data_IF_464864728839
#
_entry.id   IF_464864728839
#
_cell.length_a   1.000
_cell.length_b   1.000
_cell.length_c   1.000
_cell.angle_alpha   90.00
_cell.angle_beta   90.00
_cell.angle_gamma   90.00
#
_symmetry.space_group_name_H-M   'P 1'
#
loop_
_entity.id
_entity.type
_entity.pdbx_description
1 polymer ?
#
# COMPACT_ATOMS: atom_id res chain seq x y z
N UNK A 1 -15.61 -2.79 4.99
CA UNK A 1 -16.26 -2.42 4.06
C UNK A 1 -16.21 -2.34 2.73
N UNK A 2 -14.98 -3.23 2.35
CA UNK A 2 -15.15 -4.05 1.10
C UNK A 2 -15.79 -4.75 0.61
N UNK A 3 -15.97 -5.49 1.75
CA UNK A 3 -17.09 -7.11 1.50
C UNK A 3 -18.18 -6.61 0.91
N UNK A 4 -18.29 -5.16 2.20
CA UNK A 4 -19.76 -4.75 1.70
C UNK A 4 -19.86 -4.16 0.24
N UNK A 5 -18.89 -3.48 -0.35
CA UNK A 5 -18.99 -3.09 -1.48
C UNK A 5 -19.01 -4.39 -2.46
N UNK A 6 -18.45 -5.27 -2.03
CA UNK A 6 -18.24 -6.68 -3.30
C UNK A 6 -19.58 -7.30 -3.25
N UNK A 7 -20.19 -7.45 -1.63
CA UNK A 7 -21.44 -8.20 -2.20
C UNK A 7 -22.52 -6.80 -2.90
N UNK A 8 -22.55 -5.91 -2.58
CA UNK A 8 -23.49 -4.84 -3.25
C UNK A 8 -23.25 -5.19 -5.05
N UNK A 9 -21.89 -5.41 -5.45
CA UNK A 9 -21.79 -5.34 -6.60
C UNK A 9 -22.54 -7.01 -7.27
N UNK A 10 -22.13 -7.73 -6.31
CA UNK A 10 -22.53 -9.35 -6.64
C UNK A 10 -24.53 -9.31 -6.82
N UNK A 11 -24.62 -8.46 -5.86
CA UNK A 11 -26.03 -7.97 -5.52
C UNK A 11 -27.00 -7.40 -6.96
N UNK A 12 -25.88 -6.61 -7.58
CA UNK A 12 -26.48 -6.10 -8.90
C UNK A 12 -25.97 -7.08 -9.71
N UNK A 13 -25.09 -7.40 -10.52
CA UNK A 13 -24.76 -8.63 -11.36
C UNK A 13 -25.80 -9.73 -11.44
N UNK A 14 -26.23 -10.31 -10.35
CA UNK A 14 -26.96 -11.47 -10.34
C UNK A 14 -28.24 -10.99 -10.24
N UNK A 15 -28.53 -9.57 -10.16
CA UNK A 15 -30.32 -9.81 -10.18
C UNK A 15 -30.68 -9.91 -8.27
N UNK A 16 -29.62 -10.80 -7.91
CA UNK A 16 -29.94 -10.82 -6.44
C UNK A 16 -29.99 -10.06 -5.01
N UNK A 17 -30.81 -9.26 -4.67
CA UNK A 17 -31.14 -8.77 -3.35
C UNK A 17 -30.06 -9.27 -2.43
N UNK A 18 -29.19 -8.81 -1.41
CA UNK A 18 -28.84 -9.47 -0.21
C UNK A 18 -29.55 -9.47 0.78
N UNK A 19 -29.88 -10.40 1.18
CA UNK A 19 -30.47 -10.61 2.90
C UNK A 19 -30.29 -9.37 4.33
N UNK A 20 -29.35 -8.64 4.04
CA UNK A 20 -28.92 -7.78 4.59
C UNK A 20 -28.80 -6.52 3.94
N UNK A 21 -29.28 -5.71 3.13
CA UNK A 21 -29.06 -4.83 2.05
C UNK A 21 -28.89 -3.46 2.87
N UNK A 22 -29.63 -3.39 3.96
CA UNK A 22 -29.74 -2.31 4.70
C UNK A 22 -28.14 -1.88 5.51
N UNK A 23 -27.79 -3.01 6.60
CA UNK A 23 -26.21 -3.38 6.55
C UNK A 23 -25.32 -3.23 5.82
N UNK A 24 -25.55 -3.36 4.27
CA UNK A 24 -24.54 -3.10 3.10
C UNK A 24 -24.61 -1.68 3.08
N UNK A 25 -25.85 -0.98 3.06
CA UNK A 25 -25.93 0.58 2.31
C UNK A 25 -25.41 1.24 3.68
N UNK A 26 -25.50 1.23 4.73
CA UNK A 26 -24.98 1.67 5.95
C UNK A 26 -23.24 1.74 6.29
N UNK A 27 -22.88 0.37 6.03
CA UNK A 27 -21.40 0.17 5.77
C UNK A 27 -20.75 1.16 4.69
N UNK A 28 -21.58 0.87 3.65
CA UNK A 28 -21.07 2.16 2.52
C UNK A 28 -21.16 3.26 2.83
N UNK A 29 -22.12 4.11 3.32
CA UNK A 29 -22.29 5.32 3.73
C UNK A 29 -21.15 5.69 4.49
N UNK A 30 -20.96 4.69 5.78
CA UNK A 30 -20.12 4.99 6.48
C UNK A 30 -18.52 4.75 6.17
N UNK A 31 -18.31 4.07 4.83
CA UNK A 31 -17.03 4.39 4.44
C UNK A 31 -17.04 5.93 3.89
N UNK A 32 -18.13 6.33 2.76
CA UNK A 32 -17.73 7.16 2.62
C UNK A 32 -17.54 8.81 3.35
N UNK A 33 -18.37 8.65 4.38
CA UNK A 33 -17.97 9.83 5.33
C UNK A 33 -17.07 9.76 5.85
N UNK A 34 -16.28 8.94 6.19
CA UNK A 34 -14.52 8.43 6.20
C UNK A 34 -13.79 8.93 5.85
N UNK A 35 -14.13 8.53 4.41
CA UNK A 35 -12.81 8.77 3.17
C UNK A 35 -13.22 10.56 3.14
N UNK A 36 -14.52 11.15 3.67
CA UNK A 36 -14.63 12.90 3.42
C UNK A 36 -14.14 13.68 4.18
N UNK A 37 -13.72 13.16 5.32
CA UNK A 37 -13.79 13.81 6.74
C UNK A 37 -12.18 13.45 7.37
N UNK A 38 -11.54 12.28 6.73
CA UNK A 38 -10.42 12.15 6.97
C UNK A 38 -9.58 11.90 5.69
N UNK A 39 -9.50 12.34 5.08
CA UNK A 39 -8.57 12.50 3.75
C UNK A 39 -7.97 14.25 3.72
N UNK A 40 -6.30 14.31 3.49
CA UNK A 40 -6.38 15.38 3.91
C UNK A 40 -5.61 15.72 2.78
N UNK A 41 -5.70 16.63 1.79
CA UNK A 41 -5.31 17.27 0.17
C UNK A 41 -3.40 17.58 0.54
N UNK A 42 -2.64 16.89 0.05
CA UNK A 42 -1.19 17.43 -0.20
C UNK A 42 -0.98 18.65 -1.01
N UNK A 43 0.21 19.88 -0.43
CA UNK A 43 0.14 20.78 -2.40
C UNK A 43 1.00 20.19 -2.91
N UNK A 44 1.07 18.64 -3.42
CA UNK A 44 1.53 17.67 -4.24
C UNK A 44 0.23 17.58 -5.30
N UNK A 45 -0.59 17.57 -5.36
CA UNK A 45 -1.87 17.36 -5.49
C UNK A 45 -2.52 16.06 -5.32
N UNK A 46 -1.77 14.82 -4.01
CA UNK A 46 -2.15 14.15 -3.18
C UNK A 46 -3.26 14.51 -2.13
N UNK A 47 -3.40 13.15 -1.56
CA UNK A 47 -3.88 13.26 -0.13
C UNK A 47 -3.23 12.14 1.03
N UNK A 48 -3.53 12.04 1.95
CA UNK A 48 -2.77 11.77 3.00
C UNK A 48 -4.05 11.27 4.20
N UNK A 49 -4.15 9.61 4.27
CA UNK A 49 -4.98 9.21 5.33
C UNK A 49 -4.51 9.44 6.72
N UNK A 50 -5.59 10.09 7.58
CA UNK A 50 -5.83 11.37 8.71
C UNK A 50 -3.53 10.54 9.44
N UNK A 51 -3.48 11.92 8.75
CA UNK A 51 -2.33 12.57 9.20
C UNK A 51 -2.26 12.65 10.16
N UNK A 52 -1.45 12.55 10.75
CA UNK A 52 -0.53 12.55 12.67
C UNK A 52 -1.62 11.64 13.68
N UNK A 53 -2.37 10.46 13.26
CA UNK A 53 -3.39 9.80 13.96
C UNK A 53 -2.65 8.82 14.86
N UNK A 54 -1.68 8.65 13.86
CA UNK A 54 -0.70 7.71 14.02
C UNK A 54 0.76 7.41 15.00
N UNK A 55 0.69 9.37 15.19
CA UNK A 55 1.93 9.69 16.24
C UNK A 55 2.05 9.49 17.27
N UNK A 56 1.23 9.08 17.82
CA UNK A 56 0.85 8.12 19.37
C UNK A 56 1.34 6.52 19.39
N UNK A 57 1.58 6.14 18.58
CA UNK A 57 1.24 4.66 18.51
C UNK A 57 2.33 4.05 18.49
N UNK A 58 2.46 2.69 19.22
CA UNK A 58 4.25 2.35 19.65
C UNK A 58 5.03 2.03 18.32
N UNK A 59 4.06 1.69 17.43
CA UNK A 59 4.93 1.01 16.29
C UNK A 59 5.25 2.21 15.35
N UNK A 60 4.82 3.53 15.40
CA UNK A 60 5.56 4.91 14.90
C UNK A 60 6.59 5.43 16.50
N UNK A 61 6.75 4.94 17.10
CA UNK A 61 7.34 5.82 18.28
C UNK A 61 8.76 5.84 17.59
N UNK A 62 9.08 5.36 16.57
CA UNK A 62 10.76 5.79 16.10
C UNK A 62 11.13 6.20 14.73
N UNK A 63 9.64 6.80 14.51
CA UNK A 63 9.70 6.99 12.80
C UNK A 63 10.72 8.19 12.52
N UNK A 64 10.86 9.53 13.43
CA UNK A 64 12.13 10.21 13.30
C UNK A 64 13.54 9.86 12.77
N UNK A 65 13.87 7.87 13.38
CA UNK A 65 15.27 8.25 13.32
C UNK A 65 15.15 7.24 11.66
N UNK A 66 16.40 7.41 11.24
CA UNK A 66 16.52 7.00 9.76
C UNK A 66 17.26 6.08 10.14
N UNK A 67 18.27 5.68 11.18
CA UNK A 67 18.72 4.58 11.22
C UNK A 67 18.74 4.23 12.76
N UNK A 68 18.64 2.49 12.42
CA UNK A 68 18.36 2.00 14.20
C UNK A 68 19.59 1.56 14.83
N UNK A 69 19.48 1.52 15.87
CA UNK A 69 20.75 0.81 16.99
C UNK A 69 19.86 0.87 18.36
N UNK A 70 21.21 0.55 19.28
CA UNK A 70 20.67 -0.04 20.53
C UNK A 70 20.51 1.28 21.33
N UNK A 71 19.48 1.54 22.56
CA UNK A 71 18.89 2.11 23.51
C UNK A 71 18.25 3.54 22.90
N UNK A 72 17.88 3.30 21.68
CA UNK A 72 16.89 4.84 20.84
C UNK A 72 16.06 5.13 21.61
N UNK A 73 15.79 6.23 22.13
CA UNK A 73 14.95 6.94 22.56
C UNK A 73 14.14 7.44 21.65
N UNK A 74 12.45 7.11 21.77
CA UNK A 74 11.47 7.55 20.87
C UNK A 74 12.08 9.23 20.16
N UNK A 75 11.66 9.23 18.50
CA UNK A 75 11.39 10.21 18.04
C UNK A 75 10.51 10.31 17.28
N UNK A 76 9.39 10.90 17.77
CA UNK A 76 7.65 11.05 16.80
C UNK A 76 8.04 11.77 16.02
N UNK A 77 7.19 11.29 14.78
CA UNK A 77 6.70 12.40 13.89
C UNK A 77 5.74 13.11 14.08
N UNK A 78 5.07 14.11 14.53
CA UNK A 78 3.49 14.86 14.77
C UNK A 78 2.55 14.48 13.78
N UNK A 79 2.71 14.51 12.50
CA UNK A 79 2.49 14.73 11.74
C UNK A 79 2.36 13.66 10.51
N UNK A 80 2.62 12.36 11.13
CA UNK A 80 2.92 11.13 10.64
C UNK A 80 1.71 10.50 9.88
N UNK A 81 1.90 10.01 8.43
CA UNK A 81 1.35 9.13 7.46
C UNK A 81 0.87 8.09 8.31
N UNK A 82 -0.21 7.43 7.82
CA UNK A 82 0.14 5.43 7.81
C UNK A 82 1.23 5.40 6.82
N UNK A 83 1.73 4.04 7.03
CA UNK A 83 2.62 3.62 6.84
C UNK A 83 1.94 2.69 5.37
N UNK A 84 3.15 2.43 4.03
CA UNK A 84 2.96 2.33 2.21
C UNK A 84 2.37 0.81 2.89
N UNK A 85 2.57 -0.01 3.82
CA UNK A 85 2.70 -1.56 3.78
C UNK A 85 1.02 -1.81 4.33
N UNK A 86 0.29 -0.87 4.61
CA UNK A 86 -1.01 -0.75 4.75
C UNK A 86 -1.96 -0.27 3.97
N UNK A 87 -1.38 0.99 3.15
CA UNK A 87 -1.86 1.94 1.78
C UNK A 87 -1.89 1.24 1.18
N UNK A 88 -1.37 -0.15 0.92
CA UNK A 88 -1.17 -0.53 -0.74
C UNK A 88 -2.61 -1.20 -0.75
N UNK A 89 -3.35 -1.50 -0.09
CA UNK A 89 -4.68 -1.53 -0.43
C UNK A 89 -5.68 -0.73 -0.61
N UNK A 90 -5.56 0.42 -0.28
CA UNK A 90 -6.53 1.75 -0.57
C UNK A 90 -6.84 1.70 -2.09
N UNK A 91 -6.08 1.25 -3.18
CA UNK A 91 -5.83 1.46 -4.49
C UNK A 91 -7.48 0.53 -5.18
N UNK A 92 -7.48 -0.94 -4.59
CA UNK A 92 -8.66 -1.36 -4.67
C UNK A 92 -9.81 -1.41 -3.65
N UNK A 93 -9.51 -0.91 -2.49
CA UNK A 93 -10.46 -0.44 -1.64
C UNK A 93 -11.59 0.65 -2.49
N UNK A 94 -10.97 1.85 -3.19
CA UNK A 94 -11.75 2.83 -3.90
C UNK A 94 -12.26 2.48 -4.86
N UNK A 95 -11.46 1.47 -5.92
CA UNK A 95 -12.42 0.65 -6.79
C UNK A 95 -13.58 0.06 -6.51
N UNK A 96 -13.20 -0.88 -5.20
CA UNK A 96 -14.47 -1.47 -5.17
C UNK A 96 -15.79 -0.60 -4.48
N UNK A 97 -15.31 0.48 -3.80
CA UNK A 97 -16.28 1.53 -3.23
C UNK A 97 -17.08 2.13 -4.26
N UNK A 98 -16.35 2.78 -5.42
CA UNK A 98 -16.81 3.13 -6.62
C UNK A 98 -17.63 2.32 -7.90
N UNK A 99 -17.06 0.76 -7.49
CA UNK A 99 -17.90 -0.21 -8.00
C UNK A 99 -19.30 -0.25 -7.70
N UNK A 100 -19.48 -0.21 -6.55
CA UNK A 100 -20.40 -0.44 -5.68
C UNK A 100 -21.97 -0.20 -6.32
N UNK A 101 -21.61 1.58 -6.57
CA UNK A 101 -22.50 2.12 -6.93
C UNK A 101 -23.14 1.93 -8.47
N UNK A 102 -22.10 1.23 -9.29
CA UNK A 102 -22.66 1.15 -10.43
C UNK A 102 -21.95 2.49 -11.54
N UNK A 103 -21.40 2.49 -12.69
CA UNK A 103 -21.36 2.97 -13.70
C UNK A 103 -22.22 4.42 -13.63
N UNK A 104 -21.62 5.61 -13.48
CA UNK A 104 -22.22 6.65 -13.61
C UNK A 104 -22.89 7.56 -12.43
N UNK A 105 -23.01 6.56 -11.34
CA UNK A 105 -23.63 7.13 -9.88
C UNK A 105 -22.72 8.08 -9.13
N UNK A 106 -23.21 8.90 -8.88
CA UNK A 106 -22.72 10.41 -8.30
C UNK A 106 -21.78 10.05 -7.20
N UNK A 107 -21.99 8.67 -6.18
CA UNK A 107 -21.37 8.70 -4.90
C UNK A 107 -20.27 7.50 -5.77
N UNK A 108 -20.25 6.76 -6.93
CA UNK A 108 -19.54 5.58 -7.45
C UNK A 108 -18.03 6.89 -7.67
N UNK A 109 -18.48 7.95 -8.53
CA UNK A 109 -17.61 9.16 -9.32
C UNK A 109 -16.88 9.75 -8.13
N UNK A 110 -17.19 9.98 -6.98
CA UNK A 110 -16.43 10.52 -5.65
C UNK A 110 -15.71 9.81 -5.36
N UNK A 111 -15.82 8.54 -5.41
CA UNK A 111 -13.93 7.61 -5.03
C UNK A 111 -12.86 8.05 -6.64
N UNK A 112 -13.31 8.56 -7.43
CA UNK A 112 -12.33 8.70 -9.06
C UNK A 112 -11.25 9.24 -8.34
N UNK A 113 -11.89 10.75 -7.80
CA UNK A 113 -10.75 11.47 -7.35
C UNK A 113 -10.18 11.76 -6.66
N UNK A 114 -10.27 11.07 -5.20
CA UNK A 114 -8.69 10.12 -3.84
C UNK A 114 -8.14 8.87 -4.75
N UNK A 115 -9.03 8.39 -5.70
CA UNK A 115 -7.80 7.32 -6.57
C UNK A 115 -6.83 7.90 -7.21
N UNK A 116 -7.30 8.86 -8.20
CA UNK A 116 -6.82 9.36 -8.82
C UNK A 116 -5.05 10.28 -7.98
N UNK A 117 -5.50 11.30 -7.23
CA UNK A 117 -5.04 11.79 -6.04
C UNK A 117 -4.19 10.73 -4.94
N UNK A 118 -4.37 9.60 -4.68
CA UNK A 118 -3.71 8.66 -4.61
C UNK A 118 -2.67 8.25 -5.09
N UNK A 119 -2.69 8.47 -6.40
CA UNK A 119 -1.93 7.64 -7.40
C UNK A 119 -0.79 8.73 -7.38
N UNK A 120 -0.99 10.60 -7.75
CA UNK A 120 -0.05 11.41 -7.20
C UNK A 120 0.59 11.54 -6.22
N UNK A 121 -0.12 10.88 -5.02
CA UNK A 121 0.92 10.69 -3.83
C UNK A 121 1.76 9.57 -3.84
N UNK A 122 1.29 8.45 -4.35
CA UNK A 122 2.11 7.34 -3.99
C UNK A 122 3.51 7.39 -5.62
N UNK A 123 3.38 8.52 -6.48
CA UNK A 123 4.24 8.65 -7.33
C UNK A 123 5.32 9.45 -7.06
N UNK A 124 4.73 10.60 -6.37
CA UNK A 124 5.58 11.75 -6.30
C UNK A 124 6.16 11.97 -4.53
N UNK A 125 5.70 11.26 -3.52
CA UNK A 125 6.58 10.97 -2.31
C UNK A 125 6.97 9.28 -2.07
N UNK A 126 5.94 8.61 -2.70
CA UNK A 126 6.37 7.17 -2.00
C UNK A 126 7.22 6.36 -2.78
N UNK A 127 7.11 6.29 -3.98
CA UNK A 127 7.52 4.96 -5.24
C UNK A 127 9.05 6.17 -5.81
N UNK A 128 9.97 5.32 -4.88
CA UNK A 128 11.29 5.48 -5.43
C UNK A 128 12.16 5.09 -6.84
N UNK A 129 11.98 5.86 -7.48
CA UNK A 129 12.78 4.68 -8.99
C UNK A 129 14.56 4.31 -8.06
N UNK A 130 14.43 2.92 -9.30
CA UNK A 130 16.05 2.63 -9.43
C UNK A 130 16.95 3.83 -9.67
N UNK A 131 18.30 3.52 -9.10
CA UNK A 131 19.11 4.05 -9.46
C UNK A 131 20.63 4.11 -9.68
N UNK A 132 21.65 4.58 -9.48
CA UNK A 132 23.21 3.56 -9.04
C UNK A 132 23.26 3.23 -8.11
N UNK A 133 22.54 3.46 -7.02
CA UNK A 133 23.21 2.56 -5.59
C UNK A 133 22.10 1.81 -5.76
N UNK A 134 20.78 1.74 -5.92
CA UNK A 134 19.64 0.81 -5.99
C UNK A 134 19.37 0.50 -7.37
N UNK A 135 18.97 -1.03 -7.92
CA UNK A 135 19.22 -1.20 -9.11
C UNK A 135 17.22 -1.66 -9.31
N UNK A 136 16.48 -1.17 -8.43
CA UNK A 136 15.01 -1.62 -7.92
C UNK A 136 14.26 -0.75 -7.24
N UNK A 137 12.99 -0.46 -7.61
CA UNK A 137 12.34 0.19 -7.29
C UNK A 137 11.97 0.43 -5.76
N UNK A 138 11.62 1.27 -4.97
CA UNK A 138 11.42 1.25 -3.37
C UNK A 138 10.50 1.93 -3.13
N UNK A 139 9.77 1.93 -1.79
CA UNK A 139 8.94 2.71 -1.32
C UNK A 139 9.27 2.93 0.09
N UNK A 140 9.00 4.52 0.45
CA UNK A 140 9.34 5.21 1.85
C UNK A 140 8.30 4.36 2.59
N UNK A 141 8.86 4.38 3.88
CA UNK A 141 8.09 3.83 4.88
C UNK A 141 6.93 4.14 5.06
N UNK A 142 6.19 5.98 4.83
CA UNK A 142 5.39 6.73 5.16
C UNK A 142 5.21 7.29 4.24
N UNK A 143 3.55 7.31 3.90
CA UNK A 143 2.83 7.77 2.85
C UNK A 143 3.40 9.16 1.89
N UNK A 144 3.62 9.98 3.73
CA UNK A 144 3.64 11.37 3.47
C UNK A 144 5.42 12.02 2.39
N UNK A 145 6.26 10.75 2.75
CA UNK A 145 7.18 10.46 1.71
C UNK A 145 8.01 10.18 3.03
N UNK A 146 7.86 10.41 4.38
CA UNK A 146 9.04 10.15 5.10
C UNK A 146 9.61 8.64 5.43
N UNK A 147 11.00 8.72 5.67
CA UNK A 147 11.26 7.21 5.32
C UNK A 147 12.34 6.96 6.51
N UNK A 148 11.77 6.31 8.14
CA UNK A 148 12.56 6.50 9.38
C UNK A 148 12.07 5.05 9.56
N UNK A 149 12.34 4.79 10.66
CA UNK A 149 11.93 3.45 11.14
C UNK A 149 10.36 3.23 11.83
N UNK A 150 10.18 1.46 11.35
CA UNK A 150 9.01 1.91 11.72
C UNK A 150 8.95 -0.06 12.24
N UNK A 151 8.06 0.26 13.71
CA UNK A 151 7.75 -1.32 14.22
C UNK A 151 8.78 -1.64 14.81
N UNK A 152 10.25 -0.29 15.28
CA UNK A 152 11.37 -0.34 15.84
C UNK A 152 11.05 -1.42 17.68
N UNK A 153 11.67 -2.25 17.89
CA UNK A 153 11.39 -3.15 19.42
C UNK A 153 9.77 -3.75 19.31
N UNK A 154 9.51 -4.08 18.06
CA UNK A 154 8.35 -4.72 18.26
C UNK A 154 8.82 -6.23 18.65
N UNK A 155 7.40 -6.27 19.10
CA UNK A 155 7.55 -8.06 19.91
C UNK A 155 7.65 -9.02 18.66
N UNK A 156 7.22 -8.90 17.46
CA UNK A 156 7.87 -10.31 16.40
C UNK A 156 9.13 -9.67 15.97
N UNK A 157 9.33 -8.59 16.06
CA UNK A 157 11.04 -8.47 15.20
C UNK A 157 12.08 -8.48 16.58
N UNK A 158 11.97 -8.09 17.71
CA UNK A 158 13.05 -8.61 18.94
C UNK A 158 13.47 -7.02 19.20
N UNK A 159 13.84 -6.98 20.26
CA UNK A 159 14.62 -5.41 20.69
C UNK A 159 15.29 -5.15 19.71
N UNK A 160 15.33 -3.75 19.59
CA UNK A 160 16.67 -3.11 18.74
C UNK A 160 16.50 -3.52 17.40
N UNK A 161 15.17 -3.92 16.99
CA UNK A 161 14.86 -4.45 15.48
C UNK A 161 13.79 -4.20 14.74
N UNK A 162 13.32 -4.01 13.48
CA UNK A 162 12.21 -2.81 12.81
C UNK A 162 12.58 -2.79 11.24
N UNK A 163 11.58 -2.21 11.03
CA UNK A 163 12.02 -1.98 9.35
C UNK A 163 12.67 -0.31 9.46
N UNK A 164 13.56 -0.58 8.64
CA UNK A 164 14.70 0.48 8.17
C UNK A 164 14.17 0.68 6.90
N UNK A 165 14.73 2.35 6.94
CA UNK A 165 14.34 2.97 5.01
C UNK A 165 14.42 2.06 4.01
N UNK A 166 13.43 2.19 3.38
CA UNK A 166 12.85 1.20 2.49
C UNK A 166 12.46 -0.29 2.48
N UNK A 167 12.52 -0.68 3.75
CA UNK A 167 12.12 -2.23 3.85
C UNK A 167 11.10 -2.65 3.76
N UNK A 168 9.90 -1.88 3.73
CA UNK A 168 8.86 -2.01 3.43
C UNK A 168 8.46 -2.23 1.69
N UNK A 169 9.56 -1.99 0.84
CA UNK A 169 9.28 -2.02 -0.58
C UNK A 169 8.73 -3.50 -0.93
N UNK A 170 9.22 -4.40 -0.73
CA UNK A 170 8.68 -5.66 -0.60
C UNK A 170 7.50 -5.89 -0.69
N UNK A 171 6.72 -4.87 0.01
CA UNK A 171 4.79 -4.85 -0.23
C UNK A 171 4.30 -4.15 -1.78
N UNK A 172 5.31 -3.76 -2.35
CA UNK A 172 5.05 -3.29 -4.22
C UNK A 172 4.97 -4.68 -4.74
N UNK A 173 5.61 -5.47 -4.46
CA UNK A 173 5.66 -7.01 -5.59
C UNK A 173 4.32 -7.73 -5.34
N UNK A 174 3.30 -7.04 -4.34
CA UNK A 174 2.21 -7.83 -4.33
C UNK A 174 1.54 -7.42 -5.34
N UNK A 175 1.24 -5.93 -5.91
CA UNK A 175 0.68 -5.88 -7.02
C UNK A 175 -0.19 -4.95 -6.82
N UNK A 176 -0.81 -4.26 -5.80
CA UNK A 176 -2.26 -3.49 -5.50
C UNK A 176 -2.14 -2.17 -5.98
N UNK A 177 -0.70 -1.86 -5.96
CA UNK A 177 -0.65 -0.47 -6.25
C UNK A 177 -1.42 -0.07 -8.28
N UNK A 178 -1.35 -1.28 -8.79
CA UNK A 178 -1.41 -1.13 -9.95
C UNK A 178 -3.06 -1.22 -10.15
N UNK A 179 -4.42 -1.25 -9.36
CA UNK A 179 -5.14 -0.25 -9.09
C UNK A 179 -5.74 1.54 -8.99
N UNK A 180 -4.48 1.87 -9.16
CA UNK A 180 -4.48 3.32 -9.42
C UNK A 180 -4.67 3.53 -10.86
N UNK A 181 -4.64 2.66 -12.02
CA UNK A 181 -4.50 3.00 -13.25
C UNK A 181 -4.25 4.06 -13.95
N UNK A 182 -2.73 4.62 -13.60
CA UNK A 182 -2.29 4.92 -13.91
C UNK A 182 -1.03 4.80 -14.63
N UNK A 183 -0.66 6.39 -15.69
CA UNK A 183 0.50 5.80 -16.62
C UNK A 183 2.02 5.19 -16.04
N UNK A 184 2.61 6.33 -14.84
CA UNK A 184 3.44 5.88 -14.24
C UNK A 184 3.77 4.86 -13.40
N UNK A 185 2.51 4.33 -13.02
CA UNK A 185 2.69 2.89 -11.75
C UNK A 185 2.34 1.49 -12.64
N UNK A 186 1.53 2.09 -13.47
CA UNK A 186 1.52 0.90 -14.65
C UNK A 186 2.99 0.87 -15.30
N UNK A 187 3.87 1.50 -15.50
CA UNK A 187 5.49 1.78 -16.05
C UNK A 187 6.46 0.86 -15.23
N UNK A 188 6.22 1.41 -13.79
CA UNK A 188 7.03 0.71 -12.72
C UNK A 188 7.01 -0.95 -12.57
N UNK A 189 5.82 -1.12 -12.62
CA UNK A 189 5.31 -2.39 -12.95
C UNK A 189 5.74 -3.57 -14.28
N UNK A 190 5.46 -2.52 -15.03
CA UNK A 190 6.67 -3.56 -16.31
C UNK A 190 8.29 -3.59 -16.49
N UNK A 191 8.36 -2.34 -15.57
CA UNK A 191 9.78 -1.92 -15.66
C UNK A 191 10.64 -3.19 -14.26
N UNK A 192 9.91 -3.34 -12.84
CA UNK A 192 9.75 -3.88 -12.46
C UNK A 192 9.44 -5.36 -12.82
N UNK A 193 9.18 -5.96 -13.29
CA UNK A 193 9.01 -7.37 -14.52
C UNK A 193 10.20 -7.79 -14.78
N UNK A 194 11.07 -6.84 -15.45
CA UNK A 194 11.96 -6.79 -16.28
C UNK A 194 13.43 -7.16 -15.13
N UNK A 195 13.55 -6.86 -13.70
CA UNK A 195 14.68 -6.76 -13.03
C UNK A 195 14.71 -8.05 -12.41
N UNK A 196 13.46 -9.29 -12.60
CA UNK A 196 13.77 -10.32 -12.15
C UNK A 196 15.09 -11.04 -12.89
N UNK A 197 15.69 -11.69 -12.81
CA UNK A 197 15.98 -11.95 -11.00
C UNK A 197 16.70 -11.03 -10.28
N UNK A 198 16.01 -10.74 -8.91
CA UNK A 198 16.38 -9.71 -8.55
C UNK A 198 18.15 -9.75 -7.72
N UNK A 199 18.69 -8.79 -7.31
CA UNK A 199 20.17 -9.06 -7.13
C UNK A 199 19.82 -8.87 -5.67
N UNK A 200 20.89 -9.53 -5.20
CA UNK A 200 20.25 -10.10 -3.31
C UNK A 200 20.76 -8.91 -2.63
N UNK A 201 21.27 -8.00 -2.95
CA UNK A 201 21.20 -6.92 -1.82
C UNK A 201 19.46 -6.27 -1.96
N UNK A 202 18.64 -6.37 -3.27
CA UNK A 202 17.62 -6.08 -3.01
C UNK A 202 16.82 -7.15 -2.72
N UNK A 203 16.72 -8.18 -2.70
CA UNK A 203 15.90 -9.08 -1.89
C UNK A 203 16.10 -8.73 -0.60
N UNK A 204 17.54 -8.54 0.18
CA UNK A 204 18.09 -8.57 1.87
C UNK A 204 16.60 -7.35 2.13
N UNK A 205 17.04 -5.89 1.26
CA UNK A 205 16.24 -5.08 1.07
C UNK A 205 14.12 -5.65 1.75
N UNK A 206 13.96 -5.92 0.42
CA UNK A 206 12.73 -6.35 0.64
C UNK A 206 12.38 -7.27 1.36
N UNK A 207 13.20 -8.39 1.79
CA UNK A 207 12.50 -9.15 2.75
C UNK A 207 12.03 -8.20 4.28
N UNK A 208 12.62 -6.98 4.83
CA UNK A 208 12.75 -6.43 5.73
C UNK A 208 13.55 -6.96 6.87
N UNK A 209 13.31 -6.80 8.17
CA UNK A 209 13.67 -7.61 9.38
C UNK A 209 12.74 -9.33 9.47
N UNK A 210 13.57 -9.66 10.00
CA UNK A 210 13.40 -10.86 10.65
C UNK A 210 11.78 -10.86 11.63
N UNK A 211 10.81 -11.94 11.14
CA UNK A 211 9.86 -12.13 12.21
C UNK A 211 10.07 -13.74 12.58
N UNK A 212 9.60 -13.30 14.01
CA UNK A 212 9.37 -14.76 14.75
C UNK A 212 7.92 -15.46 13.82
N UNK A 213 6.95 -15.13 13.09
CA UNK A 213 5.81 -15.69 12.48
C UNK A 213 6.87 -16.62 11.57
N UNK A 214 6.48 -18.08 12.01
CA UNK A 214 6.35 -19.35 10.47
C UNK A 214 6.06 -19.10 9.61
N UNK A 215 6.27 -19.39 8.44
CA UNK A 215 6.05 -19.14 6.80
C UNK A 215 6.01 -20.20 6.35
N UNK A 216 5.17 -20.97 5.37
CA UNK A 216 5.08 -21.52 4.47
C UNK A 216 6.69 -21.46 3.95
N UNK A 217 7.07 -22.71 3.51
CA UNK A 217 9.30 -22.71 2.85
C UNK A 217 8.98 -22.13 1.68
N UNK A 218 7.86 -21.66 0.67
CA UNK A 218 8.10 -21.30 -0.62
C UNK A 218 7.68 -19.25 -0.34
N UNK A 219 7.43 -19.35 0.72
CA UNK A 219 7.38 -17.66 1.19
C UNK A 219 8.38 -17.08 2.28
N UNK A 220 9.30 -18.03 2.93
CA UNK A 220 9.88 -17.89 3.84
C UNK A 220 11.71 -17.46 3.34
N UNK A 221 12.28 -16.53 4.17
CA UNK A 221 13.96 -16.28 4.25
C UNK A 221 13.88 -15.68 2.42
N UNK A 222 13.41 -14.87 1.71
CA UNK A 222 13.70 -15.01 0.49
C UNK A 222 13.27 -15.59 -0.64
N UNK A 223 12.94 -16.88 -0.68
CA UNK A 223 12.18 -18.14 -1.61
C UNK A 223 10.83 -17.36 -2.59
N UNK A 224 10.87 -16.92 -1.28
CA UNK A 224 9.32 -15.70 -2.19
C UNK A 224 10.02 -15.50 -3.51
N UNK A 225 11.17 -14.56 -4.04
CA UNK A 225 11.74 -13.09 -5.07
C UNK A 225 12.60 -14.63 -6.08
N UNK A 226 12.91 -16.09 -5.19
CA UNK A 226 13.40 -16.96 -5.94
C UNK A 226 12.94 -17.50 -7.02
N UNK A 227 11.63 -17.97 -6.89
CA UNK A 227 11.01 -19.26 -6.80
C UNK A 227 9.98 -18.95 -7.98
N UNK A 228 9.99 -17.83 -8.22
CA UNK A 228 8.89 -16.78 -9.52
C UNK A 228 7.70 -16.59 -9.03
N UNK A 229 7.13 -17.19 -7.65
CA UNK A 229 5.77 -16.39 -7.22
C UNK A 229 5.96 -14.78 -7.37
N UNK A 230 7.00 -13.52 -6.68
CA UNK A 230 6.95 -12.63 -6.83
C UNK A 230 7.01 -11.57 -8.38
N UNK A 231 7.73 -12.81 -8.97
CA UNK A 231 7.89 -11.86 -10.26
C UNK A 231 6.56 -12.51 -11.13
N UNK A 232 5.56 -13.80 -11.30
CA UNK A 232 4.41 -13.59 -11.32
C UNK A 232 3.14 -12.96 -10.81
N UNK A 233 3.67 -12.07 -9.79
CA UNK A 233 2.65 -11.64 -9.51
C UNK A 233 2.84 -9.93 -9.80
N UNK A 234 4.00 -9.61 -10.06
CA UNK A 234 4.24 -8.36 -10.51
C UNK A 234 3.91 -8.15 -12.27
N UNK A 235 4.05 -9.67 -13.07
CA UNK A 235 3.70 -9.77 -14.27
C UNK A 235 1.82 -9.58 -14.38
N UNK A 236 1.25 -10.22 -13.58
CA UNK A 236 -0.27 -9.99 -12.87
C UNK A 236 -0.37 -8.51 -13.23
N UNK A 237 0.18 -8.00 -12.10
CA UNK A 237 0.06 -6.38 -12.08
C UNK A 237 0.19 -5.59 -13.48
N UNK A 238 1.46 -6.10 -14.08
CA UNK A 238 1.74 -4.94 -15.25
C UNK A 238 0.59 -5.41 -16.64
N UNK A 239 0.07 -6.61 -16.33
CA UNK A 239 -1.07 -6.80 -17.44
C UNK A 239 -2.07 -6.67 -17.38
N UNK A 240 -3.08 -6.13 -16.02
CA UNK A 240 -3.97 -5.62 -15.96
C UNK A 240 -4.04 -4.24 -15.89
N UNK A 241 -2.45 -3.44 -16.20
CA UNK A 241 -2.48 -2.08 -16.20
C UNK A 241 -2.51 -2.42 -18.05
N UNK A 242 -2.00 -3.02 -18.93
CA UNK A 242 -2.24 -3.01 -20.26
C UNK A 242 -3.58 -3.16 -20.39
N UNK A 243 -4.59 -4.28 -20.08
CA UNK A 243 -5.73 -4.23 -20.04
C UNK A 243 -6.57 -2.62 -20.01
N UNK A 244 -6.38 -2.50 -18.98
CA UNK A 244 -6.98 -0.66 -18.70
C UNK A 244 -6.79 0.16 -19.94
N UNK A 245 -5.47 -0.28 -20.70
CA UNK A 245 -5.24 0.91 -22.21
C UNK A 245 -5.95 0.21 -23.20
N UNK A 246 -6.59 -0.52 -22.83
CA UNK A 246 -6.89 -0.81 -24.64
C UNK A 246 -8.75 -0.37 -24.52
#
# INVERSE_FOLDING_TARGET
MTIAADLRQIARVSGNRPARATAVSDALASAREVFRQHVTPTRTGGWLFQPGIWAGHPDYAYAGHHNGGPNLAPARVSDIAEDTSHSHRLPLWLTSLSEAYGVGHPVGAYYDQPRHRLATQFLSRVLVPPNRDFPSFRTTNFMDGHNGLYRWGYVTHGPDNGYRPYELSGTLLLGWWSFLDRPGVCASYDDQARRFPLPPRVIRTYIGPDTTRVRHRLLAHGAWYRNGLALQLVRVAADRCREVRR
#
